data_IF_165641461505
#
_entry.id   IF_165641461505
#
_cell.length_a   1.000
_cell.length_b   1.000
_cell.length_c   1.000
_cell.angle_alpha   90.00
_cell.angle_beta   90.00
_cell.angle_gamma   90.00
#
_symmetry.space_group_name_H-M   'P 1'
#
loop_
_entity.id
_entity.type
_entity.pdbx_description
1 polymer ?
#
# COMPACT_ATOMS: atom_id res chain seq x y z
N UNK A 1 4.61 18.76 6.74
CA UNK A 1 3.79 17.45 6.59
C UNK A 1 4.83 16.45 6.14
N UNK A 2 4.97 14.93 6.24
CA UNK A 2 5.98 13.94 5.64
C UNK A 2 4.61 13.04 5.08
N UNK A 3 4.57 12.17 4.55
CA UNK A 3 4.04 10.98 4.14
C UNK A 3 4.72 10.13 4.40
N UNK A 4 4.17 8.97 5.13
CA UNK A 4 5.34 7.78 5.02
C UNK A 4 4.90 6.45 4.91
N UNK A 5 5.60 5.59 3.97
CA UNK A 5 4.58 4.44 3.53
C UNK A 5 5.74 3.30 4.19
N UNK A 6 5.40 2.04 4.31
CA UNK A 6 5.89 0.93 4.93
C UNK A 6 5.69 -0.11 4.02
N UNK A 7 7.10 -0.36 3.86
CA UNK A 7 7.53 -1.06 2.68
C UNK A 7 7.22 -2.78 2.48
N UNK A 8 7.02 -3.20 3.73
CA UNK A 8 6.20 -4.73 3.96
C UNK A 8 4.31 -4.50 4.29
N UNK A 9 3.87 -3.70 4.54
CA UNK A 9 2.76 -3.57 4.79
C UNK A 9 2.20 -2.89 3.80
N UNK A 10 2.71 -2.12 3.14
CA UNK A 10 2.00 -0.57 2.03
C UNK A 10 1.38 0.28 2.66
N UNK A 11 1.27 0.37 4.38
CA UNK A 11 0.84 1.00 4.99
C UNK A 11 1.00 2.98 4.92
N UNK A 12 0.72 3.27 4.12
CA UNK A 12 0.27 5.01 4.73
C UNK A 12 0.14 5.42 5.85
N UNK A 13 1.08 6.05 6.67
CA UNK A 13 0.57 7.20 7.10
C UNK A 13 1.31 8.29 7.46
N UNK A 14 0.34 9.23 7.20
CA UNK A 14 0.59 11.09 7.42
C UNK A 14 1.21 11.36 8.66
N UNK A 15 2.57 11.96 8.71
CA UNK A 15 2.70 12.60 9.89
C UNK A 15 3.29 14.21 9.98
N UNK A 16 2.72 14.59 10.96
CA UNK A 16 2.55 16.36 10.84
C UNK A 16 4.08 16.75 10.96
N UNK A 17 4.88 15.69 11.71
CA UNK A 17 6.33 16.07 11.61
C UNK A 17 7.05 15.38 11.31
N UNK A 18 8.55 15.10 10.65
CA UNK A 18 9.28 14.36 10.38
C UNK A 18 9.62 13.43 10.84
N UNK A 19 9.14 12.04 10.80
CA UNK A 19 9.15 10.65 11.50
C UNK A 19 10.77 10.73 11.65
N UNK A 20 10.99 9.67 12.87
CA UNK A 20 11.80 9.14 13.03
C UNK A 20 11.96 7.45 12.27
N UNK A 21 11.62 7.50 11.48
CA UNK A 21 11.48 6.19 10.90
C UNK A 21 12.81 5.61 9.64
N UNK A 22 13.05 4.16 10.18
CA UNK A 22 13.76 3.80 9.55
C UNK A 22 13.80 3.58 7.96
N UNK A 23 14.87 4.13 6.87
CA UNK A 23 14.36 3.65 5.39
C UNK A 23 14.54 2.89 5.12
N UNK A 24 15.01 1.71 5.41
CA UNK A 24 14.90 0.33 4.96
C UNK A 24 13.54 -0.76 5.63
N UNK A 25 12.92 0.14 6.54
CA UNK A 25 11.38 -0.66 6.64
C UNK A 25 10.42 0.77 5.73
N UNK A 26 10.88 1.99 6.17
CA UNK A 26 10.12 2.82 5.77
C UNK A 26 10.22 4.01 4.23
N UNK A 27 9.19 3.95 3.70
CA UNK A 27 9.36 4.70 2.66
C UNK A 27 9.37 6.56 3.12
N UNK A 28 10.16 7.20 2.94
CA UNK A 28 9.72 8.54 3.68
C UNK A 28 9.79 9.34 2.49
N UNK A 29 8.37 9.72 2.90
CA UNK A 29 7.76 11.01 0.80
C UNK A 29 8.29 10.48 0.05
N UNK A 30 7.52 9.04 -0.01
CA UNK A 30 7.38 8.60 -1.50
C UNK A 30 6.88 9.49 -2.35
N UNK A 31 6.86 9.18 -3.46
CA UNK A 31 5.89 9.94 -4.99
C UNK A 31 4.44 9.09 -5.32
N UNK A 32 3.79 9.87 -4.97
CA UNK A 32 2.17 9.14 -4.75
C UNK A 32 1.39 9.81 -6.00
N UNK A 33 2.11 10.10 -6.75
CA UNK A 33 1.14 11.60 -7.99
C UNK A 33 0.77 9.87 -8.81
N UNK A 34 1.47 9.18 -8.72
CA UNK A 34 0.54 8.00 -9.27
C UNK A 34 -0.65 7.25 -9.09
N UNK A 35 -0.45 7.00 -7.48
CA UNK A 35 -2.06 7.01 -6.60
C UNK A 35 -3.02 7.91 -6.25
N UNK A 36 -2.98 8.79 -6.61
CA UNK A 36 -3.53 9.49 -6.49
C UNK A 36 -5.48 9.30 -7.10
N UNK A 37 -6.67 8.89 -5.70
CA UNK A 37 -7.64 8.42 -6.80
C UNK A 37 -7.15 6.59 -6.34
N UNK A 38 -6.39 5.81 -6.36
CA UNK A 38 -6.57 4.56 -6.02
C UNK A 38 -6.29 4.41 -4.29
N UNK A 39 -7.05 2.97 -3.80
CA UNK A 39 -6.98 2.90 -2.60
C UNK A 39 -5.63 2.22 -2.08
N UNK A 40 -5.80 2.64 -1.04
CA UNK A 40 -4.57 2.00 -0.29
C UNK A 40 -4.09 0.50 0.10
N UNK A 41 -5.33 -0.37 -0.44
CA UNK A 41 -5.26 -1.76 -0.28
C UNK A 41 -5.18 -2.13 -1.74
N UNK A 42 -5.19 -1.50 -2.98
CA UNK A 42 -4.42 -1.69 -3.78
C UNK A 42 -2.84 -0.98 -4.24
N UNK A 43 -2.43 -0.68 -3.21
CA UNK A 43 -0.68 -0.30 -3.41
C UNK A 43 0.45 -1.51 -3.33
N UNK A 44 1.36 -1.36 -3.56
CA UNK A 44 2.69 -2.41 -3.59
C UNK A 44 3.47 -1.78 -3.25
N UNK A 45 4.71 -2.05 -2.23
CA UNK A 45 6.01 -0.94 -2.94
C UNK A 45 6.77 -2.35 -3.69
N UNK A 46 7.64 -1.63 -4.40
CA UNK A 46 7.85 -2.46 -5.54
C UNK A 46 9.88 -1.23 -5.36
N UNK A 47 10.78 -1.82 -4.78
CA UNK A 47 12.49 -1.23 -4.14
C UNK A 47 11.68 -0.04 -3.40
N UNK A 48 12.06 1.12 -4.25
CA UNK A 48 12.10 2.48 -2.98
C UNK A 48 10.79 3.05 -3.68
N UNK A 49 9.96 2.36 -4.20
CA UNK A 49 8.51 3.06 -4.97
C UNK A 49 7.30 2.60 -4.85
N UNK A 50 6.35 3.51 -5.04
CA UNK A 50 4.99 2.75 -4.59
C UNK A 50 4.52 2.59 -5.78
N UNK A 51 3.63 1.57 -6.39
CA UNK A 51 3.33 1.16 -7.44
C UNK A 51 1.45 0.78 -7.49
N UNK A 52 0.95 0.80 -8.57
CA UNK A 52 -0.47 -0.01 -8.16
C UNK A 52 -0.28 -1.51 -8.15
N UNK A 53 -0.93 -2.55 -7.15
CA UNK A 53 -0.93 -3.32 -8.22
C UNK A 53 -1.64 -3.71 -9.55
N UNK A 54 -0.79 -5.17 -10.11
CA UNK A 54 -1.16 -4.98 -11.05
C UNK A 54 -2.64 -5.94 -11.73
N UNK A 55 -3.16 -5.97 -12.37
CA UNK A 55 -5.23 -6.70 -12.22
C UNK A 55 -4.97 -8.72 -11.89
N UNK A 56 -3.74 -8.98 -12.30
CA UNK A 56 -3.69 -10.03 -11.71
C UNK A 56 -3.44 -10.18 -10.30
N UNK A 57 -2.74 -9.35 -9.20
CA UNK A 57 -3.02 -9.34 -7.74
C UNK A 57 -4.21 -9.01 -7.69
N UNK A 58 -4.54 -7.90 -8.00
CA UNK A 58 -6.24 -7.65 -7.79
C UNK A 58 -7.08 -8.75 -7.56
N UNK A 59 -7.18 -9.47 -8.84
CA UNK A 59 -8.06 -10.82 -8.95
C UNK A 59 -7.81 -11.81 -7.94
N UNK A 60 -6.19 -11.88 -7.41
CA UNK A 60 -6.60 -12.80 -6.33
C UNK A 60 -6.95 -12.67 -5.21
N UNK A 61 -7.29 -11.15 -4.60
CA UNK A 61 -7.47 -10.62 -3.49
C UNK A 61 -9.03 -10.58 -4.12
N UNK A 62 -9.38 -10.19 -4.90
CA UNK A 62 -10.88 -10.49 -5.25
C UNK A 62 -11.56 -11.93 -5.21
N UNK A 63 -10.95 -13.00 -5.91
CA UNK A 63 -10.97 -14.33 -5.77
C UNK A 63 -11.35 -14.74 -4.01
N UNK A 64 -9.93 -14.11 -3.33
CA UNK A 64 -9.91 -14.68 -1.55
C UNK A 64 -11.20 -14.06 -0.67
N UNK A 65 -11.82 -12.81 -1.32
CA UNK A 65 -12.40 -12.12 -0.47
C UNK A 65 -13.90 -12.66 -1.10
N UNK A 66 -14.10 -13.38 -2.21
CA UNK A 66 -15.09 -13.71 -2.73
C UNK A 66 -15.31 -15.11 -1.90
N UNK A 67 -13.81 -16.36 -1.99
CA UNK A 67 -13.85 -17.05 -1.60
C UNK A 67 -14.33 -17.36 -0.33
N UNK A 68 -14.15 -16.19 0.57
CA UNK A 68 -14.34 -16.22 2.44
C UNK A 68 -15.58 -15.63 3.06
N UNK A 69 -16.10 -15.21 1.77
CA UNK A 69 -17.42 -14.71 1.81
C UNK A 69 -18.65 -15.86 1.79
N UNK A 70 -18.18 -16.54 0.49
CA UNK A 70 -19.01 -17.69 0.40
C UNK A 70 -19.32 -18.81 1.05
N UNK A 71 -18.31 -18.99 2.37
CA UNK A 71 -18.67 -19.87 3.12
C UNK A 71 -19.42 -19.84 4.63
N UNK A 72 -20.66 -18.75 4.17
CA UNK A 72 -21.60 -19.20 5.51
C UNK A 72 -23.02 -19.67 4.68
N UNK A 73 -22.81 -20.79 5.20
CA UNK A 73 -23.93 -22.03 4.71
C UNK A 73 -25.36 -21.43 5.50
#
# INVERSE_FOLDING_TARGET
>A
MAVVVNRQTARRIRSAHTPDYDPDEWLINPDLSAMEGISESYWKVVGDRVVEMNDEERRGLTLFLHLVRGRSA
#
